data_IF_484783982901
#
_entry.id   IF_484783982901
#
_cell.length_a   1.000
_cell.length_b   1.000
_cell.length_c   1.000
_cell.angle_alpha   90.00
_cell.angle_beta   90.00
_cell.angle_gamma   90.00
#
_symmetry.space_group_name_H-M   'P 1'
#
loop_
_entity.id
_entity.type
_entity.pdbx_description
1 polymer ?
#
# COMPACT_ATOMS: atom_id res chain seq x y z
N UNK A 1 -13.48 -39.56 23.25
CA UNK A 1 -12.66 -39.91 22.20
C UNK A 1 -12.83 -39.43 21.34
N UNK A 2 -11.58 -38.71 20.40
CA UNK A 2 -11.69 -38.50 19.07
C UNK A 2 -10.64 -37.80 19.29
N UNK A 3 -9.96 -38.35 19.32
CA UNK A 3 -7.55 -37.99 18.90
C UNK A 3 -7.59 -38.39 17.83
N UNK A 4 -7.08 -38.16 16.74
CA UNK A 4 -6.22 -38.45 15.52
C UNK A 4 -7.19 -38.03 14.33
N UNK A 5 -6.81 -36.60 13.66
CA UNK A 5 -6.84 -36.67 11.96
C UNK A 5 -6.09 -35.65 12.25
N UNK A 6 -4.99 -35.38 12.20
CA UNK A 6 -3.89 -34.38 12.16
C UNK A 6 -2.69 -34.61 11.94
N UNK A 7 -2.06 -35.54 11.18
CA UNK A 7 -0.80 -36.30 10.90
C UNK A 7 -0.73 -36.54 9.09
N UNK A 8 -1.56 -36.32 8.33
CA UNK A 8 -1.48 -36.53 6.95
C UNK A 8 -1.15 -35.73 5.74
N UNK A 9 -0.57 -34.45 5.96
CA UNK A 9 -0.41 -33.29 4.86
C UNK A 9 0.77 -32.74 5.25
N UNK A 10 1.64 -33.07 5.46
CA UNK A 10 3.11 -32.48 5.88
C UNK A 10 3.91 -33.55 4.71
N UNK A 11 3.31 -34.07 3.94
CA UNK A 11 4.68 -35.29 3.15
C UNK A 11 4.96 -35.02 1.75
N UNK A 12 3.80 -33.84 0.97
CA UNK A 12 4.18 -33.41 -0.47
C UNK A 12 4.48 -32.32 -1.07
N UNK A 13 5.10 -31.16 -0.16
CA UNK A 13 5.90 -30.05 -0.14
C UNK A 13 7.15 -30.05 -0.67
N UNK A 14 8.06 -31.29 0.24
CA UNK A 14 9.13 -31.00 -0.15
C UNK A 14 10.08 -31.41 -1.44
N UNK A 15 9.14 -31.98 -2.63
CA UNK A 15 9.83 -32.61 -3.93
C UNK A 15 9.55 -31.71 -4.99
N UNK A 16 9.12 -30.01 -4.87
CA UNK A 16 9.01 -29.35 -5.80
C UNK A 16 10.19 -27.97 -5.82
N UNK A 17 10.89 -28.19 -5.07
CA UNK A 17 12.29 -26.76 -4.83
C UNK A 17 13.51 -27.34 -5.52
N UNK A 18 13.32 -28.43 -6.33
CA UNK A 18 15.08 -28.87 -6.46
C UNK A 18 15.20 -28.71 -8.15
N UNK A 19 14.43 -27.42 -8.84
CA UNK A 19 14.92 -27.52 -10.78
C UNK A 19 14.63 -26.59 -11.01
N UNK A 20 15.62 -25.25 -10.43
CA UNK A 20 16.08 -23.87 -11.16
C UNK A 20 17.09 -24.08 -10.45
N UNK A 21 18.72 -24.44 -10.89
CA UNK A 21 19.59 -24.07 -10.42
C UNK A 21 20.27 -24.56 -12.35
N UNK A 22 20.55 -23.92 -12.79
CA UNK A 22 21.76 -23.79 -14.11
C UNK A 22 20.99 -23.07 -15.19
N UNK A 23 21.44 -21.71 -15.26
CA UNK A 23 22.42 -21.22 -16.99
C UNK A 23 22.19 -20.21 -16.45
N UNK A 24 23.31 -19.58 -15.89
CA UNK A 24 24.68 -18.77 -16.03
C UNK A 24 25.78 -18.95 -16.67
N UNK A 25 26.02 -18.54 -17.92
CA UNK A 25 27.18 -18.35 -18.44
C UNK A 25 26.82 -17.36 -19.70
N UNK A 26 27.97 -16.10 -20.18
CA UNK A 26 28.93 -15.63 -20.41
C UNK A 26 28.74 -15.42 -21.90
N UNK A 27 28.85 -14.20 -22.09
CA UNK A 27 30.20 -13.54 -22.99
C UNK A 27 29.94 -12.24 -23.07
N UNK A 28 30.91 -11.16 -22.92
CA UNK A 28 32.24 -11.48 -22.75
C UNK A 28 32.05 -10.30 -23.44
N UNK A 29 33.72 -9.40 -23.44
CA UNK A 29 34.25 -8.52 -24.42
C UNK A 29 33.80 -7.26 -25.21
N UNK A 30 34.52 -5.98 -25.15
CA UNK A 30 35.59 -5.42 -24.99
C UNK A 30 35.77 -4.37 -25.82
N UNK A 31 36.42 -3.65 -25.09
CA UNK A 31 37.21 -2.29 -26.40
C UNK A 31 37.53 -0.82 -25.59
N UNK A 32 38.64 -0.74 -25.25
CA UNK A 32 39.08 0.33 -25.14
C UNK A 32 39.43 1.09 -26.23
N UNK A 33 39.39 2.38 -25.46
CA UNK A 33 40.61 3.36 -25.86
C UNK A 33 40.69 4.82 -26.40
N UNK A 34 40.85 5.97 -25.06
CA UNK A 34 41.35 6.96 -25.32
C UNK A 34 41.04 8.38 -25.27
N UNK A 35 41.36 9.21 -24.83
CA UNK A 35 41.38 10.46 -25.06
C UNK A 35 42.34 10.65 -26.00
N UNK A 36 42.93 12.35 -26.21
CA UNK A 36 42.46 13.20 -25.55
C UNK A 36 42.50 14.83 -26.19
N UNK A 37 42.08 15.53 -25.64
CA UNK A 37 42.76 16.92 -25.61
C UNK A 37 42.26 18.28 -26.51
N UNK A 38 41.74 19.33 -25.90
CA UNK A 38 41.87 20.77 -26.60
C UNK A 38 41.15 21.56 -27.21
N UNK A 39 40.97 22.74 -26.24
CA UNK A 39 40.82 23.98 -26.52
C UNK A 39 39.86 25.13 -26.68
N UNK A 40 39.06 25.55 -26.31
CA UNK A 40 39.20 26.97 -26.16
C UNK A 40 37.71 28.05 -26.94
N UNK A 41 37.14 28.62 -25.65
CA UNK A 41 37.07 30.19 -25.84
C UNK A 41 35.70 30.31 -25.78
N UNK A 42 34.66 30.77 -25.16
CA UNK A 42 33.60 31.84 -25.08
C UNK A 42 32.61 32.36 -25.98
N UNK A 43 31.21 32.29 -25.63
CA UNK A 43 30.43 33.23 -26.41
C UNK A 43 29.29 33.15 -25.52
N UNK A 44 29.27 34.32 -24.53
CA UNK A 44 27.93 34.69 -23.90
C UNK A 44 26.33 34.55 -24.88
N UNK A 45 25.60 33.87 -24.66
CA UNK A 45 24.43 34.81 -23.90
C UNK A 45 23.32 33.94 -23.63
N UNK A 46 22.45 33.93 -22.73
CA UNK A 46 21.32 33.62 -22.37
C UNK A 46 19.59 34.42 -23.29
N UNK A 47 19.13 34.02 -23.68
CA UNK A 47 17.57 33.97 -22.89
C UNK A 47 16.40 33.24 -22.57
N UNK A 48 16.25 32.67 -21.49
CA UNK A 48 14.54 32.71 -21.09
C UNK A 48 13.59 31.27 -21.09
N UNK A 49 13.39 30.69 -20.07
CA UNK A 49 12.48 30.11 -19.80
C UNK A 49 11.22 30.34 -20.09
N UNK A 50 10.36 29.69 -20.92
CA UNK A 50 9.22 29.32 -19.67
C UNK A 50 8.55 27.95 -20.04
N UNK A 51 8.66 26.92 -19.39
CA UNK A 51 7.64 25.80 -18.55
C UNK A 51 8.01 25.22 -17.80
N UNK A 52 7.65 26.03 -16.55
CA UNK A 52 7.30 25.47 -15.13
C UNK A 52 6.11 24.15 -15.03
N UNK A 53 6.36 23.05 -15.48
CA UNK A 53 5.39 22.00 -14.85
C UNK A 53 5.83 22.14 -13.82
N UNK A 54 6.03 22.53 -12.48
CA UNK A 54 5.71 22.03 -11.00
C UNK A 54 4.51 20.58 -10.81
N UNK A 55 4.84 19.68 -11.57
CA UNK A 55 4.88 18.30 -11.02
C UNK A 55 4.95 18.56 -9.31
N UNK A 56 3.99 19.35 -8.54
CA UNK A 56 4.39 19.14 -7.21
C UNK A 56 5.01 17.61 -6.41
N UNK A 57 6.37 17.84 -6.03
CA UNK A 57 6.30 16.09 -5.70
C UNK A 57 5.98 16.88 -3.91
N UNK A 58 5.29 16.57 -3.71
CA UNK A 58 4.17 16.04 -2.52
C UNK A 58 4.98 14.70 -2.09
N UNK A 59 6.63 15.40 -1.31
CA UNK A 59 7.03 14.18 -0.45
C UNK A 59 5.36 14.00 0.48
N UNK A 60 4.87 12.48 -0.15
CA UNK A 60 3.82 12.06 0.92
C UNK A 60 4.48 11.10 1.93
N UNK A 61 4.59 12.19 3.06
CA UNK A 61 4.73 11.63 4.46
C UNK A 61 4.07 10.27 4.73
N UNK A 62 4.35 9.38 4.30
CA UNK A 62 3.98 7.60 4.64
C UNK A 62 4.35 7.98 5.78
N UNK A 63 3.38 7.18 6.61
CA UNK A 63 3.43 6.47 8.07
C UNK A 63 3.87 5.82 8.11
N UNK A 64 4.57 5.36 8.77
CA UNK A 64 4.79 3.45 8.99
C UNK A 64 3.82 3.44 10.07
N UNK A 65 3.26 2.35 10.11
CA UNK A 65 2.41 1.75 11.75
C UNK A 65 2.38 0.06 11.76
N UNK A 66 2.44 -0.26 12.78
CA UNK A 66 2.04 -1.39 13.48
C UNK A 66 3.47 -2.28 12.71
N UNK A 67 3.41 -3.63 13.37
CA UNK A 67 4.41 -4.69 13.37
C UNK A 67 3.61 -6.09 12.71
N UNK A 68 4.44 -7.11 11.64
CA UNK A 68 4.02 -8.14 11.22
C UNK A 68 4.56 -8.28 10.10
N UNK A 69 4.56 -9.54 9.54
CA UNK A 69 5.16 -9.72 8.33
C UNK A 69 4.56 -8.84 7.06
N UNK A 70 2.82 -9.01 6.79
CA UNK A 70 2.17 -8.53 6.22
C UNK A 70 2.00 -6.81 6.33
N UNK A 71 2.79 -6.33 4.92
CA UNK A 71 2.05 -5.22 4.57
C UNK A 71 1.03 -4.54 3.58
N UNK A 72 0.60 -3.75 3.76
CA UNK A 72 -0.06 -2.95 2.72
C UNK A 72 -0.80 -1.24 3.21
N UNK A 73 -0.75 -0.48 2.11
CA UNK A 73 -1.45 0.47 2.28
C UNK A 73 -2.05 1.03 2.31
N UNK A 74 -2.60 2.05 3.60
CA UNK A 74 -3.66 2.60 3.76
C UNK A 74 -3.93 4.31 3.48
N UNK A 75 -4.96 4.51 2.97
CA UNK A 75 -4.88 5.94 2.64
C UNK A 75 -6.56 6.30 3.45
N UNK A 76 -6.27 7.67 3.89
CA UNK A 76 -7.53 8.09 4.50
C UNK A 76 -7.28 9.46 3.96
N UNK A 77 -8.97 9.90 3.32
CA UNK A 77 -8.90 10.97 2.74
C UNK A 77 -9.97 11.86 3.21
N UNK A 78 -10.01 12.93 3.97
CA UNK A 78 -10.97 13.80 4.88
C UNK A 78 -12.16 14.34 3.82
N UNK A 79 -13.09 14.78 4.32
CA UNK A 79 -14.18 15.46 3.95
C UNK A 79 -13.62 16.91 3.39
N UNK A 80 -12.44 17.23 3.14
CA UNK A 80 -12.09 18.43 2.26
C UNK A 80 -10.98 18.26 1.12
N UNK A 81 -10.84 16.61 0.90
CA UNK A 81 -9.70 16.34 0.53
C UNK A 81 -7.93 15.79 0.48
N UNK A 82 -8.31 15.85 1.45
CA UNK A 82 -6.72 16.19 2.27
C UNK A 82 -6.64 14.51 1.93
N UNK A 83 -5.41 14.05 1.98
CA UNK A 83 -5.03 12.62 1.94
C UNK A 83 -3.95 12.42 3.20
N UNK A 84 -4.01 11.28 3.91
CA UNK A 84 -2.79 10.78 4.51
C UNK A 84 -2.44 9.09 4.28
N UNK A 85 -1.29 8.86 4.38
CA UNK A 85 -1.08 7.62 3.49
C UNK A 85 -0.31 7.05 4.94
N UNK A 86 -0.50 5.92 5.27
CA UNK A 86 0.32 4.97 5.88
C UNK A 86 0.38 3.73 5.14
N UNK A 87 1.76 3.42 5.43
CA UNK A 87 2.23 1.59 5.48
C UNK A 87 1.99 0.88 6.60
N UNK A 88 0.87 0.11 6.60
CA UNK A 88 0.79 -0.59 7.65
C UNK A 88 1.54 -2.00 7.57
N UNK A 89 1.87 -2.47 8.76
CA UNK A 89 2.62 -4.29 9.01
C UNK A 89 1.91 -5.02 9.85
N UNK A 90 1.63 -5.77 9.81
CA UNK A 90 0.49 -6.33 10.62
C UNK A 90 0.57 -8.56 10.39
N UNK A 91 0.08 -8.87 11.42
CA UNK A 91 -0.05 -10.33 11.56
C UNK A 91 -1.34 -10.78 11.40
N UNK A 92 -2.69 -9.85 10.66
CA UNK A 92 -3.52 -10.04 10.78
C UNK A 92 -3.68 -10.62 9.36
N UNK A 93 -5.25 -11.38 9.13
CA UNK A 93 -5.54 -11.53 7.76
C UNK A 93 -6.94 -10.89 7.28
N UNK A 94 -7.71 -9.73 8.30
CA UNK A 94 -8.47 -8.75 7.59
C UNK A 94 -7.82 -7.84 8.21
N UNK A 95 -8.33 -6.93 6.56
CA UNK A 95 -7.81 -5.03 7.08
C UNK A 95 -8.59 -4.56 8.22
N UNK A 96 -10.11 -4.96 8.49
CA UNK A 96 -10.68 -3.85 9.58
C UNK A 96 -9.80 -4.68 10.96
N UNK A 97 -9.02 -5.47 11.07
CA UNK A 97 -9.31 -6.27 12.44
C UNK A 97 -7.49 -5.81 12.47
N UNK A 98 -7.24 -5.24 11.61
CA UNK A 98 -5.45 -4.75 11.66
C UNK A 98 -5.26 -3.40 11.81
N UNK A 99 -6.57 -2.59 11.13
CA UNK A 99 -6.73 -1.37 11.22
C UNK A 99 -7.55 -0.80 12.64
N UNK A 100 -8.34 -2.08 13.30
CA UNK A 100 -9.26 -1.88 14.87
C UNK A 100 -7.99 -1.42 15.58
N UNK A 101 -6.87 -2.92 15.96
CA UNK A 101 -5.48 -3.19 16.58
C UNK A 101 -5.18 -1.77 16.71
N UNK A 102 -4.98 -0.81 15.46
CA UNK A 102 -3.86 0.35 15.54
C UNK A 102 -4.73 1.13 16.17
N UNK A 103 -6.13 1.21 16.05
CA UNK A 103 -6.91 2.37 16.53
C UNK A 103 -7.17 3.06 15.10
N UNK A 104 -6.45 2.74 13.85
CA UNK A 104 -7.07 3.41 12.87
C UNK A 104 -8.39 3.83 12.56
N UNK A 105 -9.39 3.27 12.54
CA UNK A 105 -10.76 3.25 12.34
C UNK A 105 -11.36 2.59 13.91
N UNK A 106 -12.28 3.09 14.27
CA UNK A 106 -13.00 3.03 15.14
C UNK A 106 -15.04 3.36 15.01
N UNK A 107 -15.29 2.27 15.04
CA UNK A 107 -17.14 1.80 14.44
C UNK A 107 -17.87 1.21 16.00
N UNK A 108 -18.94 0.89 15.51
CA UNK A 108 -20.41 0.11 16.03
C UNK A 108 -20.63 -1.02 14.79
N UNK A 109 -20.47 -2.57 15.78
CA UNK A 109 -20.74 -3.93 15.25
C UNK A 109 -22.35 -3.60 15.21
N UNK A 110 -22.91 -4.02 13.53
CA UNK A 110 -23.90 -4.25 13.47
C UNK A 110 -24.22 -5.86 12.94
N UNK A 111 -25.49 -5.96 12.58
CA UNK A 111 -25.78 -7.45 11.89
C UNK A 111 -25.57 -7.70 10.43
N UNK A 112 -25.01 -6.04 9.92
CA UNK A 112 -24.40 -5.98 8.51
C UNK A 112 -22.73 -5.76 8.37
N UNK A 113 -22.46 -6.09 9.32
CA UNK A 113 -20.81 -5.85 9.86
C UNK A 113 -20.57 -4.63 10.55
N UNK A 114 -19.75 -4.21 10.27
CA UNK A 114 -18.83 -2.93 11.27
C UNK A 114 -18.98 -1.69 10.57
N UNK A 115 -20.02 -0.50 11.33
CA UNK A 115 -20.27 0.44 10.28
C UNK A 115 -18.76 1.59 11.05
N UNK A 116 -18.20 1.71 10.18
CA UNK A 116 -17.17 2.73 10.79
C UNK A 116 -17.69 3.91 11.09
N UNK A 117 -17.24 4.56 12.09
CA UNK A 117 -17.67 6.22 12.27
C UNK A 117 -16.30 7.10 12.42
N UNK A 118 -15.20 6.76 12.98
CA UNK A 118 -14.32 7.39 13.09
C UNK A 118 -12.95 6.89 12.19
N UNK A 119 -12.04 7.50 11.60
CA UNK A 119 -10.99 7.36 10.70
C UNK A 119 -9.87 8.07 11.07
N UNK A 120 -8.53 7.37 11.41
CA UNK A 120 -7.49 8.72 12.23
C UNK A 120 -8.21 9.70 12.63
N UNK A 121 -9.10 9.78 13.39
CA UNK A 121 -9.17 10.82 14.49
C UNK A 121 -10.37 11.53 14.10
N UNK A 122 -10.70 11.31 12.54
CA UNK A 122 -11.68 12.09 11.93
C UNK A 122 -12.59 11.33 11.86
N UNK A 123 -14.48 12.27 12.66
CA UNK A 123 -15.57 11.76 12.61
C UNK A 123 -16.50 11.58 11.47
N UNK A 124 -16.73 10.67 10.48
CA UNK A 124 -18.15 10.73 9.66
C UNK A 124 -19.26 10.10 10.31
N UNK A 125 -20.07 10.50 10.35
CA UNK A 125 -21.58 9.98 11.13
C UNK A 125 -22.74 10.46 10.15
N UNK A 126 -23.40 9.93 9.66
CA UNK A 126 -24.76 9.52 8.15
C UNK A 126 -25.57 10.71 9.38
N UNK A 127 -26.19 9.65 10.61
CA UNK A 127 -27.11 10.07 11.33
C UNK A 127 -26.89 11.91 12.12
N UNK A 128 -25.39 12.56 12.16
CA UNK A 128 -25.42 13.65 12.37
C UNK A 128 -24.82 15.00 11.45
N UNK A 129 -24.29 14.20 10.11
CA UNK A 129 -24.29 15.29 9.45
C UNK A 129 -24.07 14.78 7.97
N UNK A 130 -24.54 13.82 7.77
CA UNK A 130 -25.17 13.09 6.13
C UNK A 130 -24.16 12.56 5.56
N UNK A 131 -22.63 11.97 6.88
CA UNK A 131 -21.55 11.96 5.75
C UNK A 131 -21.51 10.28 6.58
N UNK A 132 -20.18 9.46 5.51
CA UNK A 132 -19.78 8.14 5.74
C UNK A 132 -18.66 8.11 5.44
N UNK A 133 -17.82 7.10 6.25
CA UNK A 133 -16.91 6.36 5.22
C UNK A 133 -16.85 5.42 4.31
N UNK A 134 -16.65 5.82 3.20
CA UNK A 134 -16.60 5.02 2.02
C UNK A 134 -15.45 4.05 1.92
N UNK A 135 -15.34 2.71 1.87
CA UNK A 135 -14.24 1.73 1.86
C UNK A 135 -13.89 1.58 0.13
N UNK A 136 -12.64 1.77 0.15
CA UNK A 136 -12.12 1.07 -1.87
C UNK A 136 -11.00 0.57 -1.68
N UNK A 137 -10.92 -0.76 -2.37
CA UNK A 137 -10.12 -1.27 -2.76
C UNK A 137 -9.13 -1.08 -3.81
N UNK A 138 -8.03 -1.08 -3.92
CA UNK A 138 -7.29 -0.94 -5.53
C UNK A 138 -7.95 0.28 -5.92
N UNK A 139 -8.41 1.49 -5.61
CA UNK A 139 -8.85 2.99 -5.81
C UNK A 139 -10.58 2.35 -6.75
N UNK A 140 -10.62 1.29 -6.63
CA UNK A 140 -12.45 1.02 -6.19
C UNK A 140 -13.41 1.05 -5.51
N UNK A 141 -14.45 1.09 -5.59
CA UNK A 141 -15.26 1.18 -4.28
C UNK A 141 -15.76 -0.13 -3.91
N UNK A 142 -15.49 -0.49 -2.79
CA UNK A 142 -15.91 -1.86 -2.27
C UNK A 142 -17.16 -2.34 -2.22
N UNK A 143 -17.27 -3.44 -2.65
CA UNK A 143 -18.53 -4.36 -2.38
C UNK A 143 -18.76 -4.97 -0.94
N UNK A 144 -17.42 -4.88 -0.18
CA UNK A 144 -17.31 -5.72 1.11
C UNK A 144 -17.18 -4.85 2.18
N UNK A 145 -17.42 -5.49 3.39
CA UNK A 145 -17.33 -4.49 3.97
C UNK A 145 -15.65 -4.93 4.73
N UNK A 146 -14.94 -3.57 5.42
CA UNK A 146 -13.16 -3.62 6.08
C UNK A 146 -13.25 -4.62 6.74
N UNK A 147 -13.97 -5.31 7.67
CA UNK A 147 -14.34 -6.22 8.59
C UNK A 147 -14.78 -7.62 7.77
N UNK A 148 -14.81 -8.18 6.51
CA UNK A 148 -15.02 -8.87 5.87
C UNK A 148 -13.91 -9.35 4.87
N UNK A 149 -13.19 -8.02 4.54
CA UNK A 149 -12.36 -8.07 4.05
C UNK A 149 -10.74 -8.82 3.89
N UNK A 150 -10.28 -9.84 3.27
CA UNK A 150 -9.17 -10.38 3.29
C UNK A 150 -7.85 -9.77 3.13
N UNK A 151 -6.62 -9.47 3.54
CA UNK A 151 -5.78 -8.55 3.09
C UNK A 151 -5.02 -9.72 2.17
N UNK A 152 -4.79 -8.87 1.06
CA UNK A 152 -3.88 -9.26 0.28
C UNK A 152 -2.42 -8.91 -0.45
N UNK A 153 -1.55 -9.34 -0.41
CA UNK A 153 -0.29 -8.60 -0.82
C UNK A 153 -0.32 -7.74 -1.91
N UNK A 154 0.30 -6.52 -1.95
CA UNK A 154 0.12 -5.85 -2.86
C UNK A 154 -1.05 -4.71 -3.04
N UNK A 155 -1.98 -5.29 -2.20
CA UNK A 155 -3.65 -4.51 -2.54
C UNK A 155 -3.29 -3.11 -1.75
N UNK A 156 -4.32 -2.00 -1.87
CA UNK A 156 -3.96 -0.73 -1.38
C UNK A 156 -5.78 -0.80 -1.10
N UNK A 157 -5.47 -0.07 -0.16
CA UNK A 157 -7.17 -0.10 0.83
C UNK A 157 -7.31 1.86 1.33
N UNK A 158 -8.56 2.10 0.86
CA UNK A 158 -8.41 3.55 1.46
C UNK A 158 -9.86 4.02 2.15
N UNK A 159 -10.07 4.91 2.75
CA UNK A 159 -11.19 5.00 3.01
C UNK A 159 -11.50 6.50 2.89
N UNK A 160 -12.30 7.00 2.22
CA UNK A 160 -12.96 8.51 2.28
C UNK A 160 -14.10 8.73 2.54
N UNK A 161 -14.36 9.91 3.30
CA UNK A 161 -15.38 10.91 3.69
C UNK A 161 -16.16 10.95 1.85
N UNK A 162 -17.51 10.44 2.29
CA UNK A 162 -18.61 10.42 1.61
C UNK A 162 -20.10 10.51 1.91
N UNK A 163 -20.87 11.51 1.11
CA UNK A 163 -22.29 11.80 1.56
C UNK A 163 -23.20 11.36 0.54
#
# INVERSE_FOLDING_TARGET
>A
MKKSMMKKFSSLFLSMMLIVAMALCATGCGGKQETPMTGGTQGTENPQNPGNSESGNTESNVQVLGEGAVKFTFTVVDGAGNETVFEIHTDKTVVGDALLELKLIEGETSQYGLYVKKVNGITADYDVDGTYWAFYINGEYAMSGVDTTEIKEGDSYAMKVSK
#
